data_IF_234540181135
#
_entry.id   IF_234540181135
#
_cell.length_a   1.000
_cell.length_b   1.000
_cell.length_c   1.000
_cell.angle_alpha   90.00
_cell.angle_beta   90.00
_cell.angle_gamma   90.00
#
_symmetry.space_group_name_H-M   'P 1'
#
loop_
_entity.id
_entity.type
_entity.pdbx_description
1 polymer ?
#
# COMPACT_ATOMS: atom_id res chain seq x y z
N UNK A 1 -19.89 57.98 79.85
CA UNK A 1 -19.30 57.10 78.48
C UNK A 1 -20.23 57.58 77.47
N UNK A 2 -19.60 58.86 76.83
CA UNK A 2 -20.91 59.24 75.61
C UNK A 2 -20.33 58.34 73.98
N UNK A 3 -21.64 58.23 73.73
CA UNK A 3 -21.01 57.60 71.94
C UNK A 3 -21.43 58.93 71.10
N UNK A 4 -20.57 59.29 70.54
CA UNK A 4 -21.51 60.19 69.42
C UNK A 4 -21.19 59.66 68.41
N UNK A 5 -22.26 59.83 67.27
CA UNK A 5 -22.16 59.35 65.78
C UNK A 5 -21.78 60.37 64.87
N UNK A 6 -20.81 60.37 63.85
CA UNK A 6 -20.62 60.76 62.76
C UNK A 6 -21.85 61.08 61.26
N UNK A 7 -22.18 61.97 61.12
CA UNK A 7 -22.71 61.65 59.61
C UNK A 7 -21.94 61.61 58.64
N UNK A 8 -23.06 60.37 57.82
CA UNK A 8 -22.44 60.28 56.36
C UNK A 8 -22.29 61.54 55.29
N UNK A 9 -22.08 61.64 54.26
CA UNK A 9 -22.10 62.19 53.31
C UNK A 9 -23.39 61.59 52.30
N UNK A 10 -23.84 62.24 51.77
CA UNK A 10 -24.83 61.60 50.17
C UNK A 10 -23.85 61.99 49.06
N UNK A 11 -23.67 60.81 48.34
CA UNK A 11 -22.90 61.07 47.09
C UNK A 11 -24.38 60.97 45.87
N UNK A 12 -24.50 61.56 45.28
CA UNK A 12 -25.58 61.48 44.39
C UNK A 12 -25.45 60.93 42.92
N UNK A 13 -25.85 60.44 42.52
CA UNK A 13 -25.87 59.35 41.56
C UNK A 13 -26.00 59.90 40.14
N UNK A 14 -24.81 60.41 39.57
CA UNK A 14 -25.17 60.50 37.82
C UNK A 14 -24.87 59.49 37.48
N UNK A 15 -26.11 58.99 37.07
CA UNK A 15 -26.28 57.86 35.65
C UNK A 15 -25.70 57.76 34.03
N UNK A 16 -24.53 57.13 34.62
CA UNK A 16 -23.75 57.52 32.79
C UNK A 16 -24.47 56.19 32.03
N UNK A 17 -25.48 56.01 31.05
CA UNK A 17 -25.61 55.43 30.57
C UNK A 17 -24.36 54.68 29.35
N UNK A 18 -23.82 53.26 29.60
CA UNK A 18 -22.89 52.78 28.83
C UNK A 18 -23.55 52.02 27.44
N UNK A 19 -23.30 52.45 26.96
CA UNK A 19 -24.10 51.16 25.25
C UNK A 19 -22.86 50.67 25.28
N UNK A 20 -23.03 49.12 25.76
CA UNK A 20 -22.05 47.98 25.81
C UNK A 20 -21.81 47.79 24.29
N UNK A 21 -21.64 48.10 23.36
CA UNK A 21 -21.32 47.79 21.84
C UNK A 21 -20.45 46.01 22.09
N UNK A 22 -21.32 45.09 21.90
CA UNK A 22 -20.81 43.94 21.86
C UNK A 22 -20.26 43.65 20.22
N UNK A 23 -18.90 44.07 20.21
CA UNK A 23 -17.93 43.75 19.03
C UNK A 23 -17.97 41.85 18.43
N UNK A 24 -19.06 40.97 18.30
CA UNK A 24 -18.52 39.75 18.03
C UNK A 24 -17.67 39.89 16.94
N UNK A 25 -16.03 39.41 17.47
CA UNK A 25 -14.96 38.66 16.71
C UNK A 25 -16.01 37.13 16.15
N UNK A 26 -16.25 37.07 14.99
CA UNK A 26 -16.37 36.03 14.28
C UNK A 26 -14.81 35.47 13.85
N UNK A 27 -14.17 34.87 14.57
CA UNK A 27 -12.43 34.21 14.40
C UNK A 27 -13.16 32.99 13.44
N UNK A 28 -12.79 34.01 12.08
CA UNK A 28 -12.27 32.60 11.12
C UNK A 28 -11.06 31.64 11.19
N UNK A 29 -12.23 30.50 12.09
CA UNK A 29 -11.00 29.63 12.11
C UNK A 29 -10.31 29.20 10.93
N UNK A 30 -9.17 29.79 9.93
CA UNK A 30 -8.69 29.05 8.84
C UNK A 30 -8.26 27.65 9.42
N UNK A 31 -8.31 26.31 8.79
CA UNK A 31 -8.38 25.17 9.13
C UNK A 31 -6.65 25.31 8.52
N UNK A 32 -5.75 25.63 9.21
CA UNK A 32 -4.29 25.36 8.20
C UNK A 32 -4.27 23.84 8.15
N UNK A 33 -3.79 23.33 7.16
CA UNK A 33 -3.60 21.82 6.84
C UNK A 33 -2.06 21.58 8.25
N UNK A 34 -2.91 20.74 8.77
CA UNK A 34 -1.61 20.02 9.57
C UNK A 34 -0.68 19.10 9.24
N UNK A 35 0.22 19.51 9.29
CA UNK A 35 1.67 18.52 8.35
C UNK A 35 1.81 17.72 9.31
N UNK A 36 2.13 15.96 8.32
CA UNK A 36 2.07 15.09 9.49
C UNK A 36 2.41 13.86 8.46
N UNK A 37 3.83 14.10 9.65
CA UNK A 37 4.53 12.77 8.67
C UNK A 37 3.62 11.02 9.05
N UNK A 38 2.64 11.04 9.58
CA UNK A 38 2.26 9.95 9.61
C UNK A 38 0.30 9.87 9.81
N UNK A 39 -0.52 9.48 9.44
CA UNK A 39 -1.80 9.59 10.04
C UNK A 39 -2.38 9.06 11.46
N UNK A 40 -3.51 8.98 11.68
CA UNK A 40 -3.91 7.92 13.20
C UNK A 40 -3.87 6.71 12.11
N UNK A 41 -4.40 6.10 13.27
CA UNK A 41 -4.71 4.75 13.00
C UNK A 41 -6.26 4.39 12.79
N UNK A 42 -6.97 3.86 11.70
CA UNK A 42 -8.10 3.72 11.78
C UNK A 42 -8.23 2.33 11.39
N UNK A 43 -9.29 1.93 12.18
CA UNK A 43 -9.66 0.43 12.45
C UNK A 43 -10.79 0.31 11.48
N UNK A 44 -10.52 -0.57 10.18
CA UNK A 44 -11.09 -1.24 9.34
C UNK A 44 -11.87 -2.31 8.86
N UNK A 45 -11.66 -3.01 9.78
CA UNK A 45 -12.36 -4.20 10.70
C UNK A 45 -11.91 -4.68 12.48
N UNK A 46 -12.40 -6.07 12.90
CA UNK A 46 -12.14 -6.34 13.89
C UNK A 46 -10.49 -6.53 14.13
N UNK A 47 -9.82 -5.95 15.11
CA UNK A 47 -8.35 -5.92 15.47
C UNK A 47 -7.48 -5.61 14.13
N UNK A 48 -8.10 -4.91 12.82
CA UNK A 48 -7.41 -4.36 12.11
C UNK A 48 -7.69 -3.25 12.04
N UNK A 49 -6.21 -2.10 11.86
CA UNK A 49 -6.06 -1.16 11.53
C UNK A 49 -4.95 -0.47 10.65
N UNK A 50 -5.17 0.63 9.87
CA UNK A 50 -4.51 0.90 8.91
C UNK A 50 -4.26 2.39 8.61
N UNK A 51 -2.77 3.00 8.51
CA UNK A 51 -2.47 4.11 8.28
C UNK A 51 -1.33 4.38 7.30
N UNK A 52 -1.27 5.60 7.17
CA UNK A 52 -0.67 6.34 5.85
C UNK A 52 1.01 6.72 6.50
N UNK A 53 2.17 6.40 6.17
CA UNK A 53 3.56 7.08 7.03
C UNK A 53 4.30 8.02 5.67
N UNK A 54 4.91 8.80 5.83
CA UNK A 54 5.82 9.43 4.80
C UNK A 54 7.60 9.65 5.76
N UNK A 55 8.49 9.34 4.75
CA UNK A 55 9.65 9.70 4.57
C UNK A 55 10.58 11.31 4.90
N UNK A 56 9.23 11.59 4.23
CA UNK A 56 9.34 13.05 4.32
C UNK A 56 10.59 13.95 3.40
N UNK A 57 11.19 12.75 2.69
CA UNK A 57 12.29 12.99 2.02
C UNK A 57 11.81 13.52 0.26
N UNK A 58 11.99 13.88 -0.43
CA UNK A 58 11.74 14.00 -1.88
C UNK A 58 13.21 14.13 -1.92
N UNK A 59 12.81 12.95 -3.58
CA UNK A 59 14.14 12.22 -3.97
C UNK A 59 14.58 12.81 -4.74
N UNK A 60 15.49 13.15 -5.44
CA UNK A 60 15.90 13.91 -6.97
C UNK A 60 15.28 13.71 -8.27
N UNK A 61 14.32 12.41 -7.99
CA UNK A 61 13.44 12.02 -9.25
C UNK A 61 12.00 12.39 -9.07
N UNK A 62 11.61 13.06 -8.12
CA UNK A 62 10.70 14.19 -7.40
C UNK A 62 9.75 13.12 -7.08
N UNK A 63 9.88 11.56 -6.58
CA UNK A 63 9.46 10.85 -5.57
C UNK A 63 9.55 11.21 -4.14
N UNK A 64 8.61 11.07 -3.56
CA UNK A 64 8.37 10.92 -1.98
C UNK A 64 8.07 9.38 -1.68
N UNK A 65 8.87 8.33 -1.04
CA UNK A 65 8.62 6.92 -0.48
C UNK A 65 7.73 7.72 0.74
N UNK A 66 6.52 6.65 0.94
CA UNK A 66 5.43 6.72 1.98
C UNK A 66 5.28 5.11 1.74
N UNK A 67 4.60 4.76 3.28
CA UNK A 67 3.58 3.48 3.03
C UNK A 67 2.38 3.61 3.50
N UNK A 68 1.67 2.51 3.50
CA UNK A 68 0.50 2.07 3.88
C UNK A 68 0.78 1.09 4.62
N UNK A 69 0.65 1.20 6.06
CA UNK A 69 0.83 0.33 7.33
C UNK A 69 -0.34 -0.55 7.69
N UNK A 70 -0.01 -1.84 7.67
CA UNK A 70 -1.68 -2.51 8.10
C UNK A 70 -0.93 -2.88 9.44
N UNK A 71 -1.44 -3.24 10.61
CA UNK A 71 -1.65 -3.72 11.98
C UNK A 71 -3.02 -4.88 11.69
N UNK A 72 -2.79 -5.96 12.03
CA UNK A 72 -3.47 -7.05 11.63
C UNK A 72 -3.00 -8.56 13.32
N UNK A 73 -4.54 -9.31 13.65
CA UNK A 73 -3.50 -10.31 14.21
C UNK A 73 -3.19 -11.63 13.32
N UNK A 74 -1.71 -12.67 13.52
CA UNK A 74 -1.04 -13.10 13.08
C UNK A 74 -1.56 -13.64 12.16
N UNK A 75 -2.86 -14.69 11.86
CA UNK A 75 -4.04 -15.14 11.48
C UNK A 75 -5.02 -14.64 10.51
N UNK A 76 -4.51 -13.41 10.64
CA UNK A 76 -5.59 -12.55 9.56
C UNK A 76 -4.83 -12.07 8.33
N UNK A 77 -5.02 -12.07 6.82
CA UNK A 77 -4.58 -11.86 5.94
C UNK A 77 -4.61 -10.63 4.97
N UNK A 78 -4.19 -9.81 4.59
CA UNK A 78 -4.66 -9.15 3.36
C UNK A 78 -3.99 -9.55 2.15
N UNK A 79 -3.64 -9.27 0.96
CA UNK A 79 -3.43 -9.86 -0.84
C UNK A 79 -2.60 -9.35 -1.09
N UNK A 80 -1.93 -9.85 -2.25
CA UNK A 80 -0.70 -9.36 -2.81
C UNK A 80 -1.78 -8.59 -4.48
N UNK A 81 -0.95 -8.14 -5.28
CA UNK A 81 -1.07 -7.84 -6.31
C UNK A 81 -2.25 -9.01 -7.07
N UNK A 82 -1.83 -10.39 -7.38
CA UNK A 82 -2.01 -11.17 -7.93
C UNK A 82 -2.50 -12.20 -6.32
N UNK A 83 -4.19 -11.88 -5.75
CA UNK A 83 -4.22 -12.19 -4.78
C UNK A 83 -4.27 -13.68 -4.99
N UNK A 84 -4.72 -14.59 -5.97
CA UNK A 84 -5.32 -15.71 -6.09
C UNK A 84 -6.81 -16.08 -6.24
N UNK A 85 -6.74 -17.30 -5.73
CA UNK A 85 -8.41 -18.08 -6.27
C UNK A 85 -9.58 -16.75 -5.71
N UNK A 86 -9.36 -16.65 -4.39
CA UNK A 86 -10.00 -15.96 -3.11
C UNK A 86 -9.68 -14.91 -2.89
N UNK A 87 -8.78 -14.18 -2.94
CA UNK A 87 -8.54 -12.74 -2.45
C UNK A 87 -8.87 -11.64 -3.34
N UNK A 88 -8.93 -10.24 -2.09
CA UNK A 88 -9.49 -9.37 -3.23
C UNK A 88 -8.46 -8.41 -3.19
N UNK A 89 -7.43 -8.24 -4.29
CA UNK A 89 -6.45 -7.19 -3.98
C UNK A 89 -6.44 -5.83 -3.78
N UNK A 90 -5.68 -5.19 -3.09
CA UNK A 90 -5.51 -3.53 -2.54
C UNK A 90 -5.17 -2.82 -3.55
N UNK A 91 -6.15 -1.83 -3.99
CA UNK A 91 -6.21 -0.92 -4.90
C UNK A 91 -6.15 0.47 -3.81
N UNK A 92 -5.42 2.02 -4.45
CA UNK A 92 -5.37 2.92 -4.04
C UNK A 92 -5.79 3.47 -5.14
N UNK A 93 -7.28 4.39 -4.84
CA UNK A 93 -7.36 5.62 -6.20
C UNK A 93 -7.44 7.09 -4.81
N UNK A 94 -6.63 7.85 -5.76
CA UNK A 94 -5.87 9.11 -5.56
C UNK A 94 -6.58 10.51 -5.90
N UNK A 95 -7.43 10.23 -6.46
CA UNK A 95 -8.20 11.31 -7.47
C UNK A 95 -8.44 12.44 -6.61
N UNK A 96 -8.75 12.72 -5.28
CA UNK A 96 -9.08 13.82 -4.42
C UNK A 96 -7.63 14.34 -3.93
N UNK A 97 -6.16 14.18 -4.34
CA UNK A 97 -4.46 14.12 -4.16
C UNK A 97 -4.62 15.60 -5.40
N UNK A 98 -3.69 16.35 -4.39
CA UNK A 98 -2.82 17.75 -4.78
C UNK A 98 -1.46 17.86 -4.88
N UNK A 99 -1.07 18.18 -6.20
CA UNK A 99 0.80 17.85 -6.15
C UNK A 99 0.98 16.66 -6.26
N UNK A 100 0.20 15.57 -6.74
CA UNK A 100 0.29 14.26 -6.53
C UNK A 100 0.21 13.63 -8.31
N UNK A 101 1.38 13.34 -9.29
CA UNK A 101 1.07 12.65 -10.37
C UNK A 101 0.70 11.17 -10.46
N UNK A 102 0.79 10.91 -9.61
CA UNK A 102 0.68 9.11 -9.40
C UNK A 102 1.30 8.61 -8.24
N UNK A 103 0.88 7.31 -7.87
CA UNK A 103 0.81 6.54 -6.48
C UNK A 103 1.67 4.84 -7.35
N UNK A 104 2.18 4.81 -7.20
CA UNK A 104 2.59 3.11 -7.41
C UNK A 104 3.06 2.15 -5.92
N UNK A 105 2.45 0.95 -5.49
CA UNK A 105 2.99 0.40 -4.72
C UNK A 105 4.24 -0.96 -5.12
N UNK A 106 5.12 -0.21 -4.33
CA UNK A 106 6.01 -1.32 -4.46
C UNK A 106 5.72 -2.76 -3.65
N UNK A 107 4.99 -4.04 -4.34
CA UNK A 107 4.75 -4.83 -3.79
C UNK A 107 5.52 -5.82 -3.21
N UNK A 108 5.97 -6.10 -1.93
CA UNK A 108 6.87 -6.93 -0.96
C UNK A 108 6.68 -8.27 -1.91
N UNK A 109 7.12 -9.63 -1.41
CA UNK A 109 7.44 -10.16 -1.71
C UNK A 109 6.28 -11.36 -0.90
N UNK A 110 4.98 -11.57 -1.41
CA UNK A 110 4.03 -12.55 -0.94
C UNK A 110 4.57 -13.78 0.12
N UNK A 111 3.86 -14.18 0.97
CA UNK A 111 3.89 -16.05 1.30
C UNK A 111 2.79 -16.45 0.22
N UNK A 112 2.61 -17.90 -0.69
CA UNK A 112 1.75 -18.22 -1.32
C UNK A 112 1.07 -19.48 0.05
N UNK A 113 0.00 -19.23 -0.28
CA UNK A 113 -0.94 -20.39 0.27
C UNK A 113 -2.09 -21.25 0.16
N UNK A 114 -1.14 -22.19 -0.19
CA UNK A 114 -2.43 -23.46 -0.79
C UNK A 114 -3.43 -24.03 0.77
N UNK A 115 -4.96 -23.88 0.31
CA UNK A 115 -6.23 -23.67 1.83
C UNK A 115 -7.15 -24.12 0.65
N UNK A 116 -7.71 -25.33 1.34
CA UNK A 116 -8.87 -25.71 1.14
C UNK A 116 -9.15 -26.10 -0.50
N UNK A 117 -7.89 -26.42 -0.73
CA UNK A 117 -8.03 -26.79 -2.54
C UNK A 117 -7.69 -25.34 -3.44
N UNK A 118 -8.16 -24.15 -3.01
CA UNK A 118 -7.59 -22.64 -3.18
C UNK A 118 -6.32 -22.40 -2.96
N UNK A 119 -5.29 -21.43 -4.05
CA UNK A 119 -4.76 -21.15 -3.77
C UNK A 119 -4.49 -19.45 -3.97
N UNK A 120 -3.72 -18.59 -2.90
CA UNK A 120 -4.00 -17.54 -2.82
C UNK A 120 -2.41 -16.73 -2.31
N UNK A 121 -1.93 -15.71 -2.70
CA UNK A 121 -0.75 -14.61 -2.41
C UNK A 121 -1.20 -13.23 -1.13
N UNK A 122 -0.87 -14.16 -0.29
CA UNK A 122 -1.08 -12.94 0.84
C UNK A 122 0.11 -12.70 2.18
N UNK A 123 -0.40 -11.75 2.50
CA UNK A 123 0.28 -10.82 3.94
C UNK A 123 -0.41 -11.09 5.14
N UNK A 124 0.85 -11.28 5.84
CA UNK A 124 -0.01 -12.09 7.61
C UNK A 124 0.65 -10.88 8.20
N UNK A 125 -0.55 -10.98 9.90
CA UNK A 125 0.08 -9.61 10.69
C UNK A 125 0.27 -8.46 10.24
N UNK A 126 1.22 -7.67 10.95
CA UNK A 126 2.03 -6.46 10.45
C UNK A 126 2.38 -6.70 9.04
N UNK A 127 1.88 -5.41 8.17
CA UNK A 127 2.14 -5.49 6.83
C UNK A 127 3.01 -4.16 6.51
N UNK A 128 3.52 -3.42 6.35
CA UNK A 128 4.00 -1.87 5.46
C UNK A 128 4.20 -1.74 3.56
N UNK A 129 3.44 -1.58 2.74
CA UNK A 129 3.36 -1.54 1.60
C UNK A 129 4.00 -0.40 1.06
N UNK A 130 5.24 -0.42 1.00
CA UNK A 130 6.19 0.57 0.42
C UNK A 130 5.18 1.72 -1.16
N UNK A 131 5.01 2.83 -0.80
CA UNK A 131 4.23 3.69 -1.85
C UNK A 131 5.27 4.42 -2.90
N UNK A 132 5.54 4.59 -4.02
CA UNK A 132 6.35 5.45 -4.74
C UNK A 132 5.48 6.86 -5.08
N UNK A 133 5.46 7.98 -4.26
CA UNK A 133 4.75 8.75 -4.65
C UNK A 133 5.60 9.87 -5.67
N UNK A 134 4.68 9.68 -6.15
CA UNK A 134 5.58 11.06 -7.47
C UNK A 134 4.79 12.70 -7.24
N UNK A 135 5.75 13.29 -7.40
CA UNK A 135 5.19 14.95 -6.79
C UNK A 135 5.81 15.80 -7.38
N UNK A 136 4.82 16.29 -7.90
CA UNK A 136 5.02 17.77 -9.00
C UNK A 136 4.59 19.08 -8.42
N UNK A 137 4.90 19.26 -7.52
CA UNK A 137 4.29 20.86 -6.79
C UNK A 137 4.63 20.85 -5.13
N UNK A 138 4.88 21.77 -4.92
CA UNK A 138 4.79 22.68 -3.27
C UNK A 138 3.91 22.00 -2.54
N UNK A 139 3.96 21.72 -1.46
CA UNK A 139 2.99 20.86 -0.66
C UNK A 139 1.95 20.22 -0.92
N UNK A 140 2.63 18.88 -1.27
CA UNK A 140 1.59 17.54 -2.15
C UNK A 140 0.47 17.26 -0.68
N UNK A 141 -0.09 16.61 -0.92
CA UNK A 141 -1.48 16.43 -0.23
C UNK A 141 -1.95 14.81 -1.09
N UNK A 142 -1.54 13.58 -0.27
CA UNK A 142 -1.55 12.63 -1.05
C UNK A 142 -3.23 12.15 -0.16
N UNK A 143 -4.32 11.77 -1.30
CA UNK A 143 -6.23 11.30 -0.50
C UNK A 143 -5.70 10.19 -0.93
N UNK A 144 -5.84 8.84 -0.20
CA UNK A 144 -5.73 7.69 -0.95
C UNK A 144 -7.11 6.72 -0.23
N UNK A 145 -8.07 6.77 -1.24
CA UNK A 145 -8.81 5.63 -1.58
C UNK A 145 -8.79 4.50 -1.28
N UNK A 146 -9.01 3.80 -0.60
CA UNK A 146 -8.23 2.37 -0.52
C UNK A 146 -9.27 1.27 -0.43
N UNK A 147 -9.39 -0.02 -1.52
CA UNK A 147 -10.14 -1.35 -1.30
C UNK A 147 -9.35 -2.07 -1.03
N UNK A 148 -9.49 -2.77 0.16
CA UNK A 148 -8.68 -4.21 0.35
C UNK A 148 -9.58 -5.41 1.15
N UNK A 149 -8.79 -6.27 0.70
CA UNK A 149 -9.48 -7.51 1.50
C UNK A 149 -9.00 -8.03 2.57
N UNK A 150 -9.53 -8.35 3.56
CA UNK A 150 -9.57 -8.74 5.04
C UNK A 150 -9.66 -9.92 5.16
N UNK A 151 -9.03 -10.94 5.83
CA UNK A 151 -9.54 -12.53 6.12
C UNK A 151 -8.76 -12.92 7.03
N UNK A 152 -9.82 -13.42 8.52
CA UNK A 152 -9.69 -14.56 9.43
C UNK A 152 -10.29 -15.64 8.64
N UNK A 153 -11.28 -16.05 9.49
CA UNK A 153 -12.14 -17.01 9.42
C UNK A 153 -13.29 -16.60 8.05
N UNK A 154 -13.81 -15.09 8.16
CA UNK A 154 -14.34 -14.71 6.97
C UNK A 154 -13.39 -13.28 6.31
N UNK A 155 -13.99 -13.72 4.90
CA UNK A 155 -13.17 -12.34 3.91
C UNK A 155 -14.45 -11.31 4.40
N UNK A 156 -13.61 -9.91 4.40
CA UNK A 156 -14.71 -8.99 4.48
C UNK A 156 -13.80 -7.81 3.36
N UNK A 157 -14.70 -7.28 1.99
CA UNK A 157 -13.88 -6.18 2.37
C UNK A 157 -13.74 -4.91 2.71
N UNK A 158 -12.80 -4.32 3.01
CA UNK A 158 -12.53 -2.50 3.76
C UNK A 158 -12.21 -2.06 2.84
N UNK A 159 -13.10 -0.59 2.76
CA UNK A 159 -12.93 0.89 2.17
C UNK A 159 -12.46 1.71 3.21
N UNK A 160 -11.64 2.68 2.90
CA UNK A 160 -11.34 3.50 3.75
C UNK A 160 -10.53 4.64 2.60
N UNK A 161 -10.48 6.31 3.67
CA UNK A 161 -10.04 7.33 3.06
C UNK A 161 -8.87 7.60 4.03
N UNK A 162 -7.63 8.21 3.68
CA UNK A 162 -6.57 8.45 4.36
C UNK A 162 -6.03 9.60 3.68
N UNK A 163 -5.87 10.75 3.97
CA UNK A 163 -5.23 11.73 3.57
C UNK A 163 -3.98 12.14 4.78
N UNK A 164 -3.02 12.41 3.93
CA UNK A 164 -1.88 12.70 4.49
C UNK A 164 -0.97 13.88 3.44
N UNK A 165 -0.46 14.66 4.37
CA UNK A 165 0.52 16.26 4.04
C UNK A 165 1.90 16.23 4.13
N UNK A 166 2.78 15.29 3.73
CA UNK A 166 4.21 15.16 4.39
C UNK A 166 5.19 16.69 4.39
N UNK A 167 5.63 17.04 5.40
CA UNK A 167 6.87 18.20 5.86
C UNK A 167 7.77 17.78 4.72
N UNK A 168 8.11 17.93 3.34
CA UNK A 168 9.32 17.93 3.06
C UNK A 168 10.32 17.75 3.21
N UNK A 169 10.52 18.90 4.00
CA UNK A 169 11.12 19.57 4.80
C UNK A 169 12.41 19.43 5.47
N UNK A 170 11.49 18.12 6.50
CA UNK A 170 11.96 17.82 7.73
C UNK A 170 12.28 16.15 7.71
N UNK A 171 13.10 15.45 7.14
CA UNK A 171 12.91 14.13 6.85
C UNK A 171 12.64 13.01 8.46
N UNK A 172 11.52 12.52 8.39
CA UNK A 172 11.04 11.35 9.49
C UNK A 172 12.40 9.94 9.28
N UNK A 173 13.52 10.05 9.98
CA UNK A 173 14.23 9.13 10.21
C UNK A 173 13.29 7.65 10.21
N UNK A 174 12.20 7.37 11.71
CA UNK A 174 11.55 6.60 11.73
C UNK A 174 11.23 5.90 11.02
N UNK A 175 10.34 6.63 9.99
CA UNK A 175 9.59 6.33 9.00
C UNK A 175 9.91 5.87 7.24
N UNK A 176 11.26 6.56 7.72
CA UNK A 176 12.07 6.54 6.31
C UNK A 176 12.94 4.91 6.72
N UNK A 177 13.17 4.78 8.16
CA UNK A 177 13.78 3.23 7.92
C UNK A 177 12.82 2.37 7.94
N UNK A 178 11.14 2.38 8.55
CA UNK A 178 10.74 1.33 8.42
C UNK A 178 9.75 1.25 7.08
N UNK A 179 9.90 2.26 6.11
CA UNK A 179 9.85 2.53 4.77
C UNK A 179 11.03 1.49 3.65
N UNK A 180 12.48 1.44 4.15
CA UNK A 180 13.61 1.10 3.78
C UNK A 180 13.28 -0.12 3.97
N UNK A 181 12.87 -1.00 5.28
CA UNK A 181 13.14 -2.25 5.79
C UNK A 181 12.02 -3.04 4.77
N UNK A 182 10.81 -2.42 5.02
CA UNK A 182 9.47 -3.15 4.01
C UNK A 182 10.14 -2.87 2.16
N UNK A 183 10.84 -1.80 1.87
CA UNK A 183 11.66 -1.98 0.63
C UNK A 183 12.42 -2.95 0.30
N UNK A 184 13.19 -4.02 1.31
CA UNK A 184 14.14 -4.73 1.32
C UNK A 184 13.61 -5.95 1.10
N UNK A 185 11.97 -6.04 1.40
CA UNK A 185 11.40 -7.29 0.78
C UNK A 185 10.92 -7.43 -0.54
N UNK A 186 10.84 -6.31 -1.57
CA UNK A 186 10.54 -6.24 -2.80
C UNK A 186 11.13 -6.76 -3.68
N UNK A 187 10.68 -7.69 -4.54
CA UNK A 187 11.31 -8.19 -5.84
C UNK A 187 12.46 -7.36 -6.21
N UNK A 188 13.89 -7.63 -6.48
CA UNK A 188 14.80 -6.99 -7.24
C UNK A 188 14.70 -7.79 -8.70
N UNK A 189 14.64 -5.99 -9.77
CA UNK A 189 14.54 -7.17 -11.19
C UNK A 189 16.08 -7.93 -11.32
N UNK A 190 15.91 -9.03 -11.81
CA UNK A 190 17.08 -10.21 -12.07
C UNK A 190 16.73 -10.47 -13.70
N UNK A 191 18.14 -10.15 -14.68
CA UNK A 191 17.88 -10.39 -15.64
C UNK A 191 17.58 -12.02 -16.27
N UNK A 192 18.07 -12.88 -15.30
CA UNK A 192 17.89 -14.33 -15.21
C UNK A 192 18.72 -14.87 -15.94
N UNK A 193 19.24 -14.16 -16.58
CA UNK A 193 20.71 -15.47 -17.97
C UNK A 193 20.80 -16.54 -16.95
N UNK A 194 20.86 -17.61 -17.70
CA UNK A 194 21.66 -19.01 -17.11
C UNK A 194 20.41 -19.36 -16.44
N UNK A 195 19.04 -18.89 -16.10
CA UNK A 195 18.84 -19.57 -14.94
C UNK A 195 17.26 -19.92 -15.51
N UNK A 196 16.57 -18.59 -15.94
CA UNK A 196 15.04 -19.11 -16.95
C UNK A 196 15.64 -18.44 -18.69
N UNK A 197 14.90 -19.46 -19.59
CA UNK A 197 15.03 -19.12 -20.65
C UNK A 197 13.47 -18.87 -21.49
N UNK A 198 13.23 -19.21 -22.46
CA UNK A 198 12.11 -18.60 -23.12
C UNK A 198 10.33 -18.88 -22.25
N UNK A 199 9.64 -17.59 -22.43
CA UNK A 199 8.28 -18.57 -21.49
C UNK A 199 7.33 -18.16 -22.74
N UNK A 200 6.56 -19.54 -22.51
CA UNK A 200 4.87 -19.12 -23.70
C UNK A 200 4.16 -19.65 -23.06
N UNK A 201 2.84 -19.37 -23.00
CA UNK A 201 1.53 -20.21 -22.86
C UNK A 201 0.91 -20.75 -23.59
N UNK A 202 1.09 -22.56 -23.36
CA UNK A 202 0.50 -23.19 -23.90
C UNK A 202 -1.31 -23.68 -23.81
N UNK A 203 -1.83 -22.68 -24.39
CA UNK A 203 -3.00 -22.80 -24.75
C UNK A 203 -3.75 -23.79 -24.97
N UNK A 204 -3.42 -25.47 -24.97
CA UNK A 204 -3.72 -26.77 -24.96
C UNK A 204 -3.93 -27.25 -23.54
N UNK A 205 -2.64 -26.58 -22.94
CA UNK A 205 -2.20 -26.97 -21.66
C UNK A 205 -2.98 -26.45 -20.76
N UNK A 206 -3.20 -25.18 -20.86
CA UNK A 206 -3.93 -24.00 -20.35
C UNK A 206 -2.73 -23.58 -18.99
N UNK A 207 -1.62 -23.44 -19.59
CA UNK A 207 -0.30 -23.43 -18.43
C UNK A 207 0.71 -22.64 -19.18
N UNK A 208 1.12 -21.88 -18.46
CA UNK A 208 2.57 -21.00 -18.71
C UNK A 208 3.79 -21.86 -18.23
N UNK A 209 4.54 -21.56 -19.62
CA UNK A 209 5.78 -22.71 -19.66
C UNK A 209 6.98 -21.83 -19.60
N UNK A 210 8.03 -22.12 -19.11
CA UNK A 210 9.32 -21.71 -18.85
C UNK A 210 10.41 -22.51 -19.10
N UNK A 211 11.10 -22.30 -19.89
CA UNK A 211 12.30 -23.28 -19.87
C UNK A 211 13.38 -23.30 -18.41
N UNK A 212 14.04 -24.23 -17.68
CA UNK A 212 14.66 -24.00 -16.57
C UNK A 212 16.26 -24.62 -16.82
N UNK A 213 16.94 -23.05 -17.45
CA UNK A 213 18.22 -23.61 -17.86
C UNK A 213 19.27 -23.76 -16.79
N UNK A 214 19.03 -23.61 -15.97
CA UNK A 214 20.03 -24.23 -14.08
C UNK A 214 19.08 -25.25 -13.62
N UNK A 215 19.43 -26.32 -13.87
CA UNK A 215 18.83 -28.12 -12.87
C UNK A 215 18.74 -27.58 -11.32
N UNK A 216 20.06 -26.92 -10.75
CA UNK A 216 20.10 -26.55 -9.22
C UNK A 216 19.32 -25.66 -8.73
N UNK A 217 18.88 -24.59 -9.65
CA UNK A 217 17.95 -23.34 -8.84
C UNK A 217 16.63 -24.29 -8.61
N UNK A 218 16.63 -23.48 -6.98
CA UNK A 218 15.32 -23.51 -6.29
C UNK A 218 14.26 -22.88 -6.56
N UNK A 219 13.11 -23.25 -7.46
CA UNK A 219 11.99 -23.00 -7.93
C UNK A 219 11.24 -23.32 -7.00
N UNK A 220 10.87 -23.38 -6.29
CA UNK A 220 9.86 -24.07 -5.39
C UNK A 220 8.88 -22.77 -5.00
N UNK A 221 9.96 -21.53 -4.50
CA UNK A 221 9.26 -20.55 -4.32
C UNK A 221 8.57 -19.78 -5.42
N UNK A 222 8.90 -20.06 -6.94
CA UNK A 222 8.57 -19.14 -8.01
C UNK A 222 6.78 -18.68 -7.87
N UNK A 223 6.68 -17.70 -7.98
CA UNK A 223 5.44 -17.07 -8.41
C UNK A 223 5.24 -16.54 -9.55
N UNK A 224 4.29 -17.46 -11.00
CA UNK A 224 4.06 -16.67 -12.12
C UNK A 224 3.02 -15.93 -12.16
N UNK A 225 3.33 -14.78 -13.02
CA UNK A 225 1.73 -14.07 -13.20
C UNK A 225 2.15 -12.93 -14.32
N UNK A 226 0.98 -12.56 -15.47
CA UNK A 226 1.32 -11.44 -16.11
C UNK A 226 0.70 -10.12 -15.60
N UNK A 227 1.37 -8.93 -15.78
CA UNK A 227 1.35 -7.93 -15.19
C UNK A 227 -0.02 -7.14 -15.73
N UNK A 228 -0.83 -6.43 -14.97
CA UNK A 228 -1.96 -6.03 -15.47
C UNK A 228 -3.60 -6.97 -15.59
N UNK A 229 -3.42 -8.21 -15.51
CA UNK A 229 -3.88 -9.46 -15.32
C UNK A 229 -4.53 -10.13 -13.76
N UNK A 230 -5.90 -10.32 -14.15
CA UNK A 230 -6.29 -11.09 -13.03
C UNK A 230 -6.04 -12.59 -13.17
N UNK A 231 -5.49 -13.00 -13.92
CA UNK A 231 -5.03 -14.58 -14.07
C UNK A 231 -3.85 -15.37 -13.24
N UNK A 232 -4.73 -15.80 -12.56
CA UNK A 232 -3.49 -16.70 -11.57
C UNK A 232 -3.49 -18.03 -11.96
N UNK A 233 -1.69 -18.24 -11.68
CA UNK A 233 -0.98 -19.08 -11.80
C UNK A 233 -0.93 -20.40 -10.66
N UNK A 234 -0.83 -20.98 -11.17
CA UNK A 234 -0.45 -22.88 -9.50
C UNK A 234 0.76 -22.59 -9.13
N UNK A 235 1.40 -23.32 -9.18
CA UNK A 235 2.84 -23.65 -8.47
C UNK A 235 3.63 -24.56 -9.60
N UNK A 236 4.87 -23.94 -9.21
CA UNK A 236 5.76 -24.52 -10.29
C UNK A 236 5.73 -25.73 -10.46
N UNK A 237 5.59 -26.68 -11.60
CA UNK A 237 5.77 -27.90 -11.49
C UNK A 237 6.61 -28.47 -12.90
N UNK A 238 7.82 -29.67 -12.72
CA UNK A 238 8.45 -29.92 -13.77
C UNK A 238 7.96 -30.50 -14.04
N UNK A 239 7.81 -30.47 -15.71
CA UNK A 239 7.16 -31.28 -16.45
C UNK A 239 7.78 -32.17 -18.02
N UNK A 240 8.91 -31.61 -18.01
CA UNK A 240 9.83 -32.34 -18.86
C UNK A 240 10.91 -31.76 -18.09
N UNK A 241 12.44 -32.48 -18.56
CA UNK A 241 13.82 -31.70 -17.93
C UNK A 241 13.95 -30.45 -18.47
N UNK A 242 14.27 -30.17 -17.39
CA UNK A 242 14.50 -28.39 -18.02
C UNK A 242 13.38 -27.15 -18.60
N UNK A 243 12.64 -27.74 -17.78
CA UNK A 243 11.04 -27.16 -18.12
C UNK A 243 9.83 -27.08 -17.10
N UNK A 244 9.89 -25.72 -16.64
CA UNK A 244 8.45 -25.56 -15.72
C UNK A 244 7.11 -25.07 -16.11
N UNK A 245 6.54 -25.78 -15.76
CA UNK A 245 5.00 -25.64 -15.72
C UNK A 245 4.16 -24.75 -14.94
N UNK A 246 3.32 -24.06 -14.88
CA UNK A 246 2.37 -22.91 -13.99
C UNK A 246 0.68 -23.72 -14.59
N UNK A 247 -0.20 -24.00 -14.34
CA UNK A 247 -1.15 -24.27 -14.08
C UNK A 247 -2.10 -23.07 -14.56
N UNK A 248 -3.00 -22.51 -15.34
CA UNK A 248 -3.82 -21.74 -15.01
C UNK A 248 -5.13 -22.17 -14.51
N UNK A 249 -5.34 -21.26 -13.49
CA UNK A 249 -6.26 -21.54 -12.39
C UNK A 249 -7.20 -20.77 -12.74
N UNK A 250 -7.87 -20.87 -13.35
CA UNK A 250 -9.29 -20.32 -14.29
C UNK A 250 -9.62 -20.32 -15.56
N UNK A 251 -9.76 -19.04 -16.33
CA UNK A 251 -9.71 -19.11 -17.79
C UNK A 251 -9.10 -18.03 -18.10
N UNK A 252 -8.17 -18.01 -19.45
CA UNK A 252 -7.49 -16.94 -19.86
C UNK A 252 -7.90 -16.77 -21.28
N UNK A 253 -8.75 -15.63 -21.68
CA UNK A 253 -9.13 -15.14 -22.79
C UNK A 253 -7.73 -14.52 -23.98
N UNK A 254 -7.71 -14.75 -25.36
CA UNK A 254 -6.45 -15.09 -25.73
C UNK A 254 -5.88 -13.40 -26.62
N UNK A 255 -6.88 -11.99 -25.44
CA UNK A 255 -6.50 -10.68 -25.75
C UNK A 255 -5.82 -10.76 -24.73
N UNK A 256 -5.64 -11.21 -23.37
CA UNK A 256 -5.12 -11.62 -22.43
C UNK A 256 -3.62 -11.53 -22.46
N UNK A 257 -3.39 -12.19 -23.58
CA UNK A 257 -1.79 -12.82 -23.54
C UNK A 257 -0.81 -12.58 -24.85
N UNK A 258 -1.81 -11.45 -25.81
CA UNK A 258 -1.33 -10.56 -26.94
C UNK A 258 -0.18 -9.44 -26.35
N UNK A 259 1.11 -9.65 -26.68
CA UNK A 259 1.84 -8.75 -25.87
C UNK A 259 2.28 -8.43 -24.88
N UNK A 260 1.80 -9.83 -23.97
CA UNK A 260 2.03 -9.59 -22.42
C UNK A 260 3.54 -10.33 -22.12
N UNK A 261 4.10 -10.14 -21.31
CA UNK A 261 5.42 -10.45 -20.72
C UNK A 261 4.97 -11.36 -19.24
N UNK A 262 5.39 -12.69 -19.41
CA UNK A 262 5.44 -13.05 -17.91
C UNK A 262 6.10 -12.93 -16.93
N UNK A 263 6.10 -12.94 -15.84
CA UNK A 263 6.46 -12.47 -14.37
C UNK A 263 7.13 -13.93 -13.60
N UNK A 264 8.61 -13.59 -12.83
CA UNK A 264 8.85 -15.02 -12.54
C UNK A 264 9.40 -14.27 -11.07
N UNK A 265 8.39 -14.50 -9.80
CA UNK A 265 8.67 -13.73 -8.87
C UNK A 265 8.85 -14.75 -8.17
N UNK A 266 10.45 -14.86 -7.28
CA UNK A 266 10.70 -16.19 -6.14
C UNK A 266 11.55 -15.48 -5.33
N UNK A 267 11.54 -16.03 -3.69
CA UNK A 267 12.86 -15.91 -2.61
C UNK A 267 13.48 -16.90 -3.11
N UNK A 268 14.91 -16.13 -2.48
CA UNK A 268 15.77 -16.65 -2.58
C UNK A 268 16.86 -16.77 -1.35
N UNK A 269 17.98 -16.88 -0.88
CA UNK A 269 18.95 -17.03 0.66
C UNK A 269 19.58 -14.88 0.43
N UNK A 270 19.70 -14.60 -1.01
CA UNK A 270 20.03 -13.53 -1.04
C UNK A 270 18.85 -11.90 -1.23
N UNK A 271 17.24 -12.85 -1.05
CA UNK A 271 16.05 -11.95 -1.08
C UNK A 271 15.41 -12.10 -2.16
N UNK A 272 14.57 -11.36 -2.59
CA UNK A 272 13.35 -11.51 -3.48
C UNK A 272 14.34 -11.21 -4.87
N UNK A 273 13.43 -11.89 -5.83
CA UNK A 273 13.87 -11.23 -7.37
C UNK A 273 12.53 -11.64 -8.16
N UNK A 274 12.44 -11.21 -8.87
CA UNK A 274 11.84 -10.98 -10.08
C UNK A 274 12.46 -11.22 -11.68
N UNK A 275 12.52 -12.50 -12.79
CA UNK A 275 12.89 -12.22 -13.48
C UNK A 275 11.34 -12.00 -14.50
N UNK A 276 12.12 -11.26 -15.81
CA UNK A 276 10.71 -10.84 -16.94
C UNK A 276 11.18 -11.73 -18.04
N UNK A 277 9.91 -12.03 -19.06
CA UNK A 277 9.98 -13.09 -20.12
C UNK A 277 8.87 -12.55 -21.04
N UNK A 278 9.22 -11.93 -22.06
CA UNK A 278 8.31 -11.68 -23.13
C UNK A 278 7.25 -12.91 -23.84
N UNK A 279 6.28 -13.18 -24.03
CA UNK A 279 5.46 -13.93 -24.17
C UNK A 279 5.45 -13.57 -25.58
N UNK A 280 5.34 -14.82 -26.72
CA UNK A 280 5.64 -14.64 -28.38
C UNK A 280 4.12 -14.54 -28.27
N UNK A 281 3.52 -13.61 -29.36
CA UNK A 281 2.57 -13.35 -29.84
C UNK A 281 1.81 -14.76 -30.49
N UNK A 282 0.66 -15.13 -30.02
CA UNK A 282 0.07 -16.48 -30.35
C UNK A 282 -0.56 -15.92 -31.80
#
# INVERSE_FOLDING_TARGET
MIEHPFPMPHCSTNGFSMKSVIAIFAALSIAVPCLASETEWVEVAQDVSVRLVSSDTLGDDGTVWMGLEIDMPADTKTYWRVPGETGLPLVIETAGSRHIQGVEIAWPYPKREVAEGYLDHAFYGHVLFPLAVAVNGDAPVLVADITMGVCSDICVPANLSLEIAPPLDAPDGPNDFRIRQALAAVPLPLDGEGILGAARFDMKAEAMIVDLLDPGFDYTSMIAHIADSNLVFGEPEIVEPGRLSFALLGRAGPETLRDASAHFTFDSQDGPFEIIRPLPGN
#
